data_IF_395536792139
#
_entry.id   IF_395536792139
#
_cell.length_a   1.000
_cell.length_b   1.000
_cell.length_c   1.000
_cell.angle_alpha   90.00
_cell.angle_beta   90.00
_cell.angle_gamma   90.00
#
_symmetry.space_group_name_H-M   'P 1'
#
loop_
_entity.id
_entity.type
_entity.pdbx_description
1 polymer ?
#
# COMPACT_ATOMS: atom_id res chain seq x y z
N UNK A 1 15.38 -9.98 12.65
CA UNK A 1 13.81 -10.01 12.92
C UNK A 1 13.36 -8.39 13.16
N UNK A 2 12.07 -8.34 12.38
CA UNK A 2 12.04 -6.98 12.12
C UNK A 2 11.89 -5.94 13.38
N UNK A 3 12.05 -4.92 13.54
CA UNK A 3 11.57 -3.84 15.07
C UNK A 3 10.70 -2.78 14.49
N UNK A 4 9.74 -2.70 15.91
CA UNK A 4 9.23 -1.52 16.00
C UNK A 4 9.72 -0.01 15.22
N UNK A 5 11.00 0.15 15.34
CA UNK A 5 12.16 0.87 14.35
C UNK A 5 12.11 1.15 12.90
N UNK A 6 11.91 0.19 12.42
CA UNK A 6 12.25 -0.47 10.89
C UNK A 6 10.57 -0.24 10.64
N UNK A 7 9.53 -0.92 11.53
CA UNK A 7 8.36 -0.51 10.59
C UNK A 7 7.75 1.33 10.25
N UNK A 8 7.95 1.85 11.71
CA UNK A 8 7.85 3.11 12.18
C UNK A 8 8.43 4.18 10.84
N UNK A 9 9.91 3.24 10.29
CA UNK A 9 10.21 4.00 9.13
C UNK A 9 9.00 4.32 7.65
N UNK A 10 9.03 2.92 6.93
CA UNK A 10 8.43 2.81 6.22
C UNK A 10 7.07 3.36 6.71
N UNK A 11 6.07 2.92 7.41
CA UNK A 11 4.96 3.78 7.94
C UNK A 11 5.19 5.63 7.70
N UNK A 12 5.96 5.95 8.28
CA UNK A 12 6.32 7.57 8.54
C UNK A 12 6.43 7.89 6.92
N UNK A 13 7.02 7.21 6.07
CA UNK A 13 7.76 7.45 4.30
C UNK A 13 6.20 7.23 3.72
N UNK A 14 5.47 6.16 3.86
CA UNK A 14 4.12 6.16 3.15
C UNK A 14 3.11 7.61 3.34
N UNK A 15 3.19 7.57 4.92
CA UNK A 15 2.43 9.10 4.74
C UNK A 15 3.22 10.26 4.39
N UNK A 16 3.79 10.20 4.44
CA UNK A 16 4.78 11.46 3.73
C UNK A 16 4.46 11.35 2.25
N UNK A 17 4.82 10.43 1.31
CA UNK A 17 4.16 9.68 0.18
C UNK A 17 2.89 10.28 0.03
N UNK A 18 2.08 10.12 0.51
CA UNK A 18 0.47 10.14 0.41
C UNK A 18 0.64 11.98 0.57
N UNK A 19 1.05 12.30 1.66
CA UNK A 19 0.66 13.96 1.41
C UNK A 19 1.66 14.80 0.34
N UNK A 20 2.96 14.36 -0.31
CA UNK A 20 3.44 14.72 -1.25
C UNK A 20 2.29 14.21 -2.39
N UNK A 21 1.29 13.19 -2.47
CA UNK A 21 0.70 13.03 -3.68
C UNK A 21 -0.35 14.31 -3.93
N UNK A 22 -1.14 14.82 -2.41
CA UNK A 22 -1.75 15.93 -2.28
C UNK A 22 -1.54 16.90 -2.54
N UNK A 23 -0.43 17.17 -2.78
CA UNK A 23 0.68 18.53 -2.17
C UNK A 23 0.88 18.61 -4.58
N UNK A 24 1.27 17.43 -4.95
CA UNK A 24 1.97 17.41 -6.57
C UNK A 24 0.56 17.94 -7.34
N UNK A 25 -0.66 17.33 -6.82
CA UNK A 25 -1.32 16.81 -7.99
C UNK A 25 -2.51 18.31 -8.37
N UNK A 26 -2.31 18.94 -10.03
CA UNK A 26 -2.36 20.20 -10.14
C UNK A 26 -4.02 19.56 -10.79
N UNK A 27 -3.99 18.67 -11.80
CA UNK A 27 -5.51 18.34 -12.22
C UNK A 27 -5.33 16.76 -12.53
N UNK A 28 -6.79 16.48 -12.54
CA UNK A 28 -7.16 15.86 -13.00
C UNK A 28 -8.10 15.36 -14.21
N UNK A 29 -7.23 14.52 -15.30
CA UNK A 29 -8.55 14.33 -16.34
C UNK A 29 -9.63 13.88 -16.00
N UNK A 30 -11.02 14.29 -16.55
CA UNK A 30 -12.01 13.21 -16.71
C UNK A 30 -12.14 11.94 -16.73
N UNK A 31 -10.95 11.09 -17.71
CA UNK A 31 -10.69 9.89 -18.27
C UNK A 31 -9.70 9.42 -17.06
N UNK A 32 -9.07 10.11 -16.38
CA UNK A 32 -8.24 9.50 -15.38
C UNK A 32 -8.87 9.51 -13.59
N UNK A 33 -10.26 10.20 -13.72
CA UNK A 33 -10.90 10.33 -12.53
C UNK A 33 -11.13 9.19 -11.72
N UNK A 34 -11.69 7.79 -11.78
CA UNK A 34 -12.07 6.51 -11.56
C UNK A 34 -10.76 6.27 -10.86
N UNK A 35 -10.04 5.85 -11.89
CA UNK A 35 -8.38 5.27 -11.04
C UNK A 35 -7.82 6.19 -9.75
N UNK A 36 -8.05 7.58 -10.28
CA UNK A 36 -7.20 8.59 -9.20
C UNK A 36 -7.95 8.31 -7.82
N UNK A 37 -9.61 7.97 -7.90
CA UNK A 37 -10.45 8.30 -7.03
C UNK A 37 -10.14 6.75 -5.89
N UNK A 38 -9.91 5.63 -6.75
CA UNK A 38 -9.68 4.76 -6.55
C UNK A 38 -8.70 4.46 -6.06
N UNK A 39 -7.43 5.13 -6.50
CA UNK A 39 -6.17 5.01 -5.44
C UNK A 39 -5.99 5.86 -4.31
N UNK A 40 -6.45 7.24 -4.61
CA UNK A 40 -6.79 8.03 -3.54
C UNK A 40 -7.83 7.26 -2.42
N UNK A 41 -8.59 6.55 -1.96
CA UNK A 41 -9.64 5.83 -1.57
C UNK A 41 -8.91 4.81 -1.21
N UNK A 42 -8.16 3.79 -1.65
CA UNK A 42 -7.59 2.71 -1.00
C UNK A 42 -6.34 3.68 0.00
N UNK A 43 -5.62 4.44 -0.29
CA UNK A 43 -4.20 5.20 0.45
C UNK A 43 -5.34 5.76 1.53
N UNK A 44 -6.08 6.78 1.49
CA UNK A 44 -6.74 6.55 3.27
C UNK A 44 -7.27 5.65 3.45
N UNK A 45 -8.13 4.57 2.95
CA UNK A 45 -8.14 3.47 3.83
C UNK A 45 -7.09 2.56 4.97
N UNK A 46 -5.92 2.22 3.98
CA UNK A 46 -5.00 2.06 4.14
C UNK A 46 -3.91 2.94 5.23
N UNK A 47 -4.15 4.02 5.60
CA UNK A 47 -3.40 4.80 6.76
C UNK A 47 -4.31 5.55 7.33
N UNK A 48 -5.52 4.82 7.93
CA UNK A 48 -6.65 5.95 8.51
C UNK A 48 -6.03 5.66 9.97
N UNK A 49 -5.79 4.71 9.98
CA UNK A 49 -4.79 4.46 11.74
C UNK A 49 -3.63 4.66 12.24
N UNK A 50 -2.98 4.98 10.62
CA UNK A 50 -1.43 5.42 10.91
C UNK A 50 -0.74 6.34 12.17
N UNK A 51 -1.34 7.76 12.44
CA UNK A 51 -1.18 8.51 13.24
C UNK A 51 -1.41 7.68 14.63
N UNK A 52 -2.41 7.11 15.13
CA UNK A 52 -2.76 6.97 16.12
C UNK A 52 -1.43 5.53 16.83
N UNK A 53 -1.17 4.52 15.82
CA UNK A 53 -0.41 3.16 16.06
C UNK A 53 1.32 3.73 16.08
N UNK A 54 1.74 5.19 15.42
CA UNK A 54 2.84 5.95 15.70
C UNK A 54 2.77 6.50 16.86
N UNK A 55 1.97 6.95 17.55
CA UNK A 55 1.60 7.54 18.83
C UNK A 55 1.56 6.51 19.26
N UNK A 56 1.06 5.34 19.50
CA UNK A 56 1.07 4.44 21.04
C UNK A 56 2.12 3.63 21.27
N UNK A 57 2.99 3.72 20.52
CA UNK A 57 4.49 2.52 20.60
C UNK A 57 4.28 1.19 20.87
N UNK A 58 3.18 0.50 20.65
CA UNK A 58 2.70 -0.57 21.01
C UNK A 58 3.63 -1.84 19.25
N UNK A 59 4.04 -3.04 19.87
CA UNK A 59 4.78 -3.14 19.00
C UNK A 59 3.81 -4.19 18.34
N UNK A 60 2.52 -4.47 19.06
CA UNK A 60 1.48 -5.55 18.45
C UNK A 60 0.61 -4.51 17.27
N UNK A 61 0.34 -3.39 17.99
CA UNK A 61 -0.30 -2.49 16.91
C UNK A 61 0.54 -1.78 15.46
N UNK A 62 1.70 -1.75 15.60
CA UNK A 62 2.46 -1.32 14.42
C UNK A 62 2.65 -2.79 13.65
N UNK A 63 2.82 -4.08 14.19
CA UNK A 63 3.08 -5.23 13.66
C UNK A 63 1.65 -5.69 12.61
N UNK A 64 0.54 -5.14 13.44
CA UNK A 64 -0.93 -5.56 12.83
C UNK A 64 -0.54 -4.68 11.84
N UNK A 65 -0.62 -3.70 11.79
CA UNK A 65 -0.99 -2.31 11.27
C UNK A 65 0.30 -2.27 9.50
N UNK A 66 1.02 -2.44 10.31
CA UNK A 66 2.11 -3.35 8.59
C UNK A 66 1.81 -3.82 7.82
N UNK A 67 0.90 -4.93 8.75
CA UNK A 67 0.68 -6.55 7.66
C UNK A 67 -0.44 -6.08 7.01
N UNK A 68 -1.76 -5.16 7.37
CA UNK A 68 -2.26 -4.91 6.64
C UNK A 68 -2.13 -4.20 5.59
N UNK A 69 -1.39 -2.50 5.81
CA UNK A 69 -0.50 -1.93 5.08
C UNK A 69 -0.17 -2.62 3.66
N UNK A 70 0.95 -3.38 4.15
CA UNK A 70 1.68 -4.39 3.18
C UNK A 70 0.81 -5.55 2.29
N UNK A 71 -0.78 -6.09 2.83
CA UNK A 71 -1.51 -6.73 1.89
C UNK A 71 -2.46 -5.55 1.13
N UNK A 72 -3.10 -4.46 1.75
CA UNK A 72 -3.43 -3.88 1.05
C UNK A 72 -2.77 -2.90 -0.05
N UNK A 73 -1.43 -3.08 -0.11
CA UNK A 73 -0.30 -1.96 -1.04
C UNK A 73 -0.57 -2.88 -2.65
N UNK A 74 -0.25 -4.12 -2.18
CA UNK A 74 -0.39 -5.45 -3.22
C UNK A 74 -1.76 -5.43 -3.78
N UNK A 75 -3.07 -5.55 -3.32
CA UNK A 75 -4.39 -5.52 -3.49
C UNK A 75 -4.71 -3.97 -4.54
N UNK A 76 -3.76 -3.01 -3.83
CA UNK A 76 -3.82 -1.46 -4.89
C UNK A 76 -3.04 -1.54 -5.88
N UNK A 77 -2.15 -2.11 -6.38
CA UNK A 77 -1.19 -2.52 -7.45
C UNK A 77 -1.39 -3.45 -8.34
N UNK A 78 -2.14 -4.28 -7.86
CA UNK A 78 -2.87 -5.41 -8.81
C UNK A 78 -4.38 -4.79 -9.22
N UNK A 79 -5.25 -4.25 -8.58
CA UNK A 79 -6.51 -3.55 -9.27
C UNK A 79 -5.87 -2.07 -9.72
N UNK A 80 -5.33 -1.68 -9.81
CA UNK A 80 -4.47 -0.36 -10.80
C UNK A 80 -3.78 -1.16 -12.28
N UNK A 81 -3.37 -2.49 -12.00
CA UNK A 81 -2.77 -3.18 -13.47
C UNK A 81 -3.93 -3.69 -14.03
N UNK A 82 -4.39 -3.90 -13.48
CA UNK A 82 -5.81 -5.00 -14.33
C UNK A 82 -7.12 -3.73 -14.33
N UNK A 83 -7.52 -3.18 -13.78
CA UNK A 83 -8.64 -2.58 -13.54
C UNK A 83 -8.47 -0.59 -14.23
N UNK A 84 -7.41 -0.28 -14.08
CA UNK A 84 -7.02 1.08 -14.19
C UNK A 84 -5.11 1.17 -14.60
N UNK A 85 -4.98 0.32 -15.68
CA UNK A 85 -4.18 0.13 -16.56
C UNK A 85 -3.83 1.17 -17.54
N UNK A 86 -4.97 1.82 -18.10
CA UNK A 86 -4.43 2.78 -18.76
C UNK A 86 -4.81 4.69 -17.66
N UNK A 87 -4.85 4.07 -16.62
CA UNK A 87 -5.11 5.30 -15.88
C UNK A 87 -3.52 6.25 -15.57
N UNK A 88 -3.52 7.65 -15.58
CA UNK A 88 -2.33 8.09 -15.31
C UNK A 88 -2.16 9.43 -14.64
N UNK A 89 -1.57 10.04 -13.90
CA UNK A 89 -1.48 11.17 -13.14
C UNK A 89 0.14 12.22 -13.52
N UNK A 90 -0.44 13.10 -13.95
CA UNK A 90 0.44 14.01 -15.09
C UNK A 90 1.26 13.19 -16.34
N UNK A 91 1.05 12.26 -16.63
CA UNK A 91 1.52 11.75 -17.72
C UNK A 91 2.00 10.40 -17.29
N UNK A 92 2.45 10.33 -16.09
CA UNK A 92 2.79 8.77 -15.48
C UNK A 92 1.83 8.04 -15.17
N UNK A 93 1.88 6.64 -14.96
CA UNK A 93 1.03 5.39 -14.66
C UNK A 93 0.92 6.02 -13.57
N UNK A 94 -0.50 5.71 -12.96
CA UNK A 94 -1.10 5.58 -11.22
C UNK A 94 -0.18 4.48 -10.73
N UNK A 95 0.42 3.34 -11.28
CA UNK A 95 0.99 2.26 -10.64
C UNK A 95 2.44 2.56 -10.46
N UNK A 96 2.94 3.47 -11.12
CA UNK A 96 4.45 4.00 -10.67
C UNK A 96 4.33 4.88 -9.33
N UNK A 97 3.11 5.74 -9.22
CA UNK A 97 3.32 6.36 -8.28
C UNK A 97 3.07 5.14 -6.94
N UNK A 98 1.88 4.37 -6.89
CA UNK A 98 2.27 3.87 -5.96
C UNK A 98 3.40 2.21 -5.91
N UNK A 99 4.34 2.43 -6.80
CA UNK A 99 5.30 1.85 -6.47
C UNK A 99 6.08 2.25 -5.64
N UNK A 100 6.08 3.21 -5.46
CA UNK A 100 7.21 4.51 -5.24
C UNK A 100 6.46 3.80 -3.22
N UNK A 101 5.58 3.09 -2.60
CA UNK A 101 5.20 3.25 -0.97
C UNK A 101 5.92 1.81 -0.49
N UNK A 102 6.77 2.42 0.67
CA UNK A 102 7.60 1.19 1.56
C UNK A 102 6.83 -0.45 1.14
N UNK A 103 7.51 -0.96 0.74
CA UNK A 103 7.17 -2.36 0.79
C UNK A 103 8.26 -3.58 1.64
N UNK A 104 9.31 -2.40 2.42
CA UNK A 104 10.72 -3.12 2.45
C UNK A 104 9.98 -4.69 3.63
N UNK A 105 9.57 -4.61 4.30
CA UNK A 105 8.99 -6.08 5.74
C UNK A 105 7.57 -6.15 5.31
N UNK A 106 7.35 -6.47 3.99
CA UNK A 106 6.26 -7.36 3.76
C UNK A 106 6.52 -8.76 4.20
N UNK A 107 7.65 -9.32 3.51
CA UNK A 107 7.51 -10.83 3.75
C UNK A 107 7.72 -11.13 5.17
N UNK A 108 8.00 -10.07 6.22
CA UNK A 108 8.95 -10.47 7.78
C UNK A 108 6.97 -10.15 8.45
N UNK A 109 6.58 -9.31 7.83
CA UNK A 109 4.92 -9.26 8.38
C UNK A 109 3.87 -10.00 8.15
N UNK A 110 4.05 -10.91 6.62
CA UNK A 110 2.96 -11.78 6.50
C UNK A 110 3.92 -12.89 7.70
N UNK A 111 5.06 -13.36 7.45
CA UNK A 111 5.30 -14.68 8.62
C UNK A 111 4.83 -13.88 9.75
N UNK A 112 4.69 -12.50 10.42
CA UNK A 112 4.69 -12.46 11.93
C UNK A 112 3.11 -12.71 12.01
N UNK A 113 2.42 -12.57 10.94
CA UNK A 113 0.97 -13.05 11.08
C UNK A 113 0.49 -14.46 11.05
N UNK A 114 1.21 -15.22 10.23
CA UNK A 114 1.11 -16.46 10.04
C UNK A 114 1.41 -17.16 11.74
N UNK A 115 2.61 -16.78 11.79
CA UNK A 115 2.92 -17.05 13.35
C UNK A 115 1.77 -16.95 14.31
N UNK A 116 1.18 -15.88 14.32
CA UNK A 116 0.34 -15.21 15.50
C UNK A 116 -1.27 -15.81 15.20
N UNK A 117 -1.29 -16.16 14.31
CA UNK A 117 -2.56 -16.67 13.98
C UNK A 117 -2.47 -18.00 13.80
N UNK A 118 -1.54 -18.91 12.77
CA UNK A 118 -1.48 -20.04 12.56
C UNK A 118 -2.56 -20.07 10.72
N UNK A 119 -2.28 -18.97 10.37
CA UNK A 119 -3.31 -18.96 8.77
C UNK A 119 -2.34 -18.59 8.17
N UNK A 120 -2.10 -19.38 6.78
CA UNK A 120 -1.39 -19.09 5.48
C UNK A 120 -1.96 -18.18 4.93
N UNK A 121 -1.11 -17.37 4.69
CA UNK A 121 -1.50 -16.09 4.18
C UNK A 121 -1.38 -16.17 2.59
N UNK A 122 -2.12 -16.86 1.53
CA UNK A 122 -1.82 -17.38 0.45
C UNK A 122 -1.76 -16.13 -0.66
N UNK A 123 -0.34 -16.24 -1.00
CA UNK A 123 -0.05 -15.44 -1.88
C UNK A 123 -1.20 -14.70 -3.23
N UNK A 124 -1.91 -15.71 -3.36
CA UNK A 124 -3.16 -15.77 -4.43
C UNK A 124 -4.38 -16.67 -5.06
N UNK A 125 -5.61 -16.41 -5.18
CA UNK A 125 -6.31 -16.53 -6.13
C UNK A 125 -6.70 -16.02 -7.00
N UNK A 126 -5.65 -14.92 -7.39
CA UNK A 126 -5.52 -14.56 -8.71
C UNK A 126 -4.05 -14.01 -9.10
N UNK A 127 -3.33 -15.08 -9.30
CA UNK A 127 -2.17 -15.19 -9.72
C UNK A 127 -2.67 -16.13 -11.13
N UNK A 128 -3.74 -15.48 -12.20
CA UNK A 128 -3.39 -15.74 -13.38
C UNK A 128 -2.59 -15.58 -14.37
N UNK A 129 -1.61 -15.72 -14.27
CA UNK A 129 -0.56 -15.90 -15.56
C UNK A 129 -0.89 -14.14 -15.93
N UNK A 130 0.47 -13.60 -15.93
CA UNK A 130 1.06 -12.55 -16.38
C UNK A 130 2.08 -13.17 -17.21
N UNK A 131 1.90 -14.22 -18.24
CA UNK A 131 2.68 -14.33 -18.82
C UNK A 131 3.57 -13.56 -19.88
N UNK A 132 4.46 -13.07 -19.46
CA UNK A 132 5.03 -12.03 -20.40
C UNK A 132 4.70 -11.90 -22.52
N UNK A 133 4.32 -10.66 -22.68
CA UNK A 133 4.03 -9.98 -24.08
C UNK A 133 5.34 -9.41 -24.54
#
# INVERSE_FOLDING_TARGET
MVTYQNLQTDLLQALDQHVDILKEVEDIETAELPGFLFMMRSLGFMLDRAALVLASKDDDEMYYMMFEYYLLLNELKLNLAMNFSYATLQGAPLIDTVDRFPNTYEKEMKHWWEARTGLIVEETKQTIQLEEI
#
